data_IF_250588254975
#
_entry.id   IF_250588254975
#
_cell.length_a   1.000
_cell.length_b   1.000
_cell.length_c   1.000
_cell.angle_alpha   90.00
_cell.angle_beta   90.00
_cell.angle_gamma   90.00
#
_symmetry.space_group_name_H-M   'P 1'
#
loop_
_entity.id
_entity.type
_entity.pdbx_description
1 polymer ?
#
# COMPACT_ATOMS: atom_id res chain seq x y z
N UNK A 1 -14.81 0.70 -0.74
CA UNK A 1 -15.71 0.79 -2.31
C UNK A 1 -16.41 1.93 -2.42
N UNK A 2 -17.13 2.83 -1.94
CA UNK A 2 -17.86 3.36 -2.74
C UNK A 2 -16.91 5.34 -2.72
N UNK A 3 -15.93 4.92 -1.54
CA UNK A 3 -14.49 6.06 -2.03
C UNK A 3 -13.66 5.84 -3.19
N UNK A 4 -13.78 4.81 -3.30
CA UNK A 4 -13.16 4.82 -5.39
C UNK A 4 -13.69 5.23 -6.46
N UNK A 5 -14.69 4.48 -5.65
CA UNK A 5 -15.84 5.09 -7.14
C UNK A 5 -16.49 6.17 -7.25
N UNK A 6 -16.61 7.20 -6.00
CA UNK A 6 -16.60 8.33 -6.31
C UNK A 6 -15.59 9.23 -6.78
N UNK A 7 -14.29 8.90 -5.81
CA UNK A 7 -13.13 9.57 -6.58
C UNK A 7 -13.07 9.27 -7.96
N UNK A 8 -12.76 8.25 -8.78
CA UNK A 8 -12.29 8.03 -9.81
C UNK A 8 -13.24 7.87 -10.90
N UNK A 9 -14.70 7.57 -10.21
CA UNK A 9 -15.91 6.97 -11.42
C UNK A 9 -15.40 5.60 -11.51
N UNK A 10 -14.85 4.19 -11.36
CA UNK A 10 -14.66 3.11 -11.63
C UNK A 10 -14.61 2.40 -10.30
N UNK A 11 -15.14 1.05 -10.20
CA UNK A 11 -14.92 0.13 -9.09
C UNK A 11 -14.00 -0.74 -9.16
N UNK A 12 -13.26 -0.93 -8.02
CA UNK A 12 -12.16 -1.82 -7.91
C UNK A 12 -12.78 -3.72 -7.99
N UNK A 13 -12.31 -4.52 -8.54
CA UNK A 13 -13.17 -5.50 -8.61
C UNK A 13 -12.30 -6.38 -7.25
N UNK A 14 -12.91 -7.50 -6.84
CA UNK A 14 -12.81 -8.63 -5.81
C UNK A 14 -11.19 -8.95 -6.20
N UNK A 15 -10.63 -9.20 -4.99
CA UNK A 15 -9.11 -9.17 -4.96
C UNK A 15 -8.93 -10.32 -4.16
N UNK A 16 -9.08 -11.15 -3.18
CA UNK A 16 -9.19 -11.87 -2.11
C UNK A 16 -8.48 -12.11 -0.65
N UNK A 17 -8.62 -12.97 0.06
CA UNK A 17 -8.85 -12.83 1.29
C UNK A 17 -7.41 -13.35 2.04
N UNK A 18 -6.87 -12.85 3.00
CA UNK A 18 -5.05 -13.23 3.56
C UNK A 18 -5.44 -13.57 4.62
N UNK A 19 -5.16 -15.50 5.04
CA UNK A 19 -5.70 -15.93 6.06
C UNK A 19 -4.56 -15.89 7.35
N UNK A 20 -3.57 -15.43 6.98
CA UNK A 20 -2.93 -15.06 7.87
C UNK A 20 -3.10 -13.86 9.21
N UNK A 21 -3.51 -12.70 8.01
CA UNK A 21 -3.87 -11.35 8.49
C UNK A 21 -5.23 -11.54 9.02
N UNK A 22 -6.52 -12.28 8.69
CA UNK A 22 -7.55 -12.25 8.77
C UNK A 22 -8.40 -11.02 7.80
N UNK A 23 -8.13 -10.44 6.87
CA UNK A 23 -8.43 -9.59 5.95
C UNK A 23 -8.83 -9.73 4.60
N UNK A 24 -9.35 -8.80 4.27
CA UNK A 24 -9.70 -9.30 2.68
C UNK A 24 -9.54 -7.91 1.72
N UNK A 25 -9.36 -8.11 -0.09
CA UNK A 25 -9.05 -6.60 -0.14
C UNK A 25 -9.96 -6.93 -1.59
N UNK A 26 -9.96 -5.47 -1.61
CA UNK A 26 -10.63 -5.50 -3.85
C UNK A 26 -9.15 -4.75 -4.42
N UNK A 27 -8.91 -4.92 -5.89
CA UNK A 27 -7.98 -4.63 -6.45
C UNK A 27 -8.62 -3.67 -7.40
N UNK A 28 -7.71 -2.52 -7.81
CA UNK A 28 -8.41 -1.65 -9.38
C UNK A 28 -6.85 -2.03 -10.02
N UNK A 29 -6.40 -1.70 -11.14
CA UNK A 29 -5.35 -2.21 -12.11
C UNK A 29 -5.39 -0.26 -12.26
N UNK A 30 -4.00 0.15 -12.27
CA UNK A 30 -3.37 1.18 -12.50
C UNK A 30 -2.13 1.47 -13.14
N UNK A 31 -2.19 -0.31 -14.42
CA UNK A 31 -0.85 -0.31 -15.04
C UNK A 31 -0.46 -2.19 -14.68
N UNK A 32 0.63 -2.25 -15.50
CA UNK A 32 1.05 -3.60 -16.12
C UNK A 32 1.41 -4.24 -14.96
N UNK A 33 1.83 -3.29 -13.89
CA UNK A 33 3.21 -3.88 -12.76
C UNK A 33 2.55 -3.20 -11.43
N UNK A 34 1.73 -2.33 -11.51
CA UNK A 34 0.74 -1.35 -10.28
C UNK A 34 -1.00 -1.60 -10.14
N UNK A 35 -1.60 -1.72 -9.34
CA UNK A 35 -2.71 -1.57 -8.87
C UNK A 35 -2.95 -0.63 -7.62
N UNK A 36 -4.15 -0.21 -7.63
CA UNK A 36 -4.55 -0.06 -6.01
C UNK A 36 -5.05 -1.11 -5.18
N UNK A 37 -4.76 -1.58 -4.28
CA UNK A 37 -5.59 -2.27 -3.65
C UNK A 37 -6.34 -1.63 -2.28
N UNK A 38 -7.48 -1.84 -2.16
CA UNK A 38 -8.55 -1.32 -0.97
C UNK A 38 -8.39 -2.77 -0.11
N UNK A 39 -8.30 -2.84 1.39
CA UNK A 39 -7.98 -3.67 2.39
C UNK A 39 -8.96 -3.56 3.57
N UNK A 40 -9.34 -4.44 3.95
CA UNK A 40 -10.04 -4.25 5.58
C UNK A 40 -10.39 -5.69 6.16
N UNK A 41 -10.17 -5.03 8.06
CA UNK A 41 -10.02 -6.95 8.10
C UNK A 41 -11.67 -7.32 7.59
N UNK A 42 -11.67 -9.04 7.37
CA UNK A 42 -12.51 -9.74 6.93
C UNK A 42 -13.64 -9.86 8.22
N UNK A 43 -14.85 -9.53 8.29
CA UNK A 43 -16.04 -9.31 8.76
C UNK A 43 -16.07 -11.24 9.41
N UNK A 44 -16.33 -12.04 8.65
CA UNK A 44 -16.32 -13.36 8.52
C UNK A 44 -15.77 -14.44 9.00
N UNK A 45 -14.18 -14.05 9.05
CA UNK A 45 -13.22 -14.51 10.36
C UNK A 45 -12.83 -14.62 11.27
N UNK A 46 -12.34 -14.98 12.01
CA UNK A 46 -11.88 -15.08 13.65
C UNK A 46 -11.04 -13.94 13.66
N UNK A 47 -10.34 -12.63 14.50
CA UNK A 47 -9.00 -11.81 14.86
C UNK A 47 -7.70 -12.97 14.48
N UNK A 48 -7.19 -12.85 14.14
CA UNK A 48 -5.94 -13.65 13.91
C UNK A 48 -5.06 -13.16 15.71
N UNK A 49 -4.27 -14.19 15.60
CA UNK A 49 -3.18 -14.44 16.85
C UNK A 49 -2.13 -13.42 16.74
N UNK A 50 -1.92 -12.41 15.59
CA UNK A 50 -1.64 -11.64 15.28
C UNK A 50 -1.75 -9.77 15.37
N UNK A 51 -1.10 -8.93 15.47
CA UNK A 51 -1.26 -7.36 15.27
C UNK A 51 -1.95 -7.70 13.40
N UNK A 52 -2.82 -7.69 12.97
CA UNK A 52 -2.93 -6.85 11.41
C UNK A 52 -1.96 -5.70 10.93
N UNK A 53 -1.59 -5.47 10.03
CA UNK A 53 -0.78 -5.26 9.49
C UNK A 53 -1.56 -3.80 8.88
N UNK A 54 -1.04 -2.66 8.24
CA UNK A 54 -1.36 -1.61 8.18
C UNK A 54 -2.50 -0.69 8.80
N UNK A 55 -1.89 -1.12 10.52
CA UNK A 55 -2.55 -0.17 11.54
C UNK A 55 -4.27 -0.70 11.63
N UNK A 56 -4.58 -1.74 10.76
CA UNK A 56 -5.86 -1.95 10.84
C UNK A 56 -6.63 -2.41 12.22
N UNK A 57 -5.92 -2.76 13.30
CA UNK A 57 -6.04 -3.35 14.07
C UNK A 57 -6.35 -1.92 15.26
N UNK A 58 -6.10 -0.77 15.02
CA UNK A 58 -5.86 0.35 15.40
C UNK A 58 -7.02 1.53 14.80
N UNK A 59 -7.78 0.85 13.41
CA UNK A 59 -8.79 1.55 13.52
C UNK A 59 -10.12 1.37 13.46
N UNK A 60 -11.01 2.50 14.60
CA UNK A 60 -12.42 2.66 14.92
C UNK A 60 -13.22 2.07 13.52
N UNK A 61 -14.40 1.67 14.02
CA UNK A 61 -14.92 1.10 12.79
C UNK A 61 -16.26 2.41 11.88
N UNK A 62 -15.80 3.86 12.63
CA UNK A 62 -16.31 4.82 11.55
C UNK A 62 -15.05 5.24 11.46
N UNK A 63 -13.64 5.34 10.95
CA UNK A 63 -12.59 5.72 10.39
C UNK A 63 -13.42 5.40 9.02
N UNK A 64 -13.25 6.89 8.39
CA UNK A 64 -12.92 7.05 7.04
C UNK A 64 -11.54 6.33 6.13
N UNK A 65 -12.11 5.85 4.81
CA UNK A 65 -11.47 5.41 4.13
C UNK A 65 -10.43 6.63 3.69
N UNK A 66 -8.84 5.69 4.17
CA UNK A 66 -7.85 6.75 3.37
C UNK A 66 -7.48 6.24 2.65
N UNK A 67 -6.25 6.76 1.68
CA UNK A 67 -4.43 6.36 1.11
C UNK A 67 -3.68 6.07 2.29
N UNK A 68 -3.26 4.65 2.61
CA UNK A 68 -2.59 4.10 4.17
C UNK A 68 -1.30 4.17 3.61
N UNK A 69 -0.56 3.67 2.50
CA UNK A 69 0.70 3.53 2.66
C UNK A 69 0.85 3.03 0.80
N UNK A 70 2.19 3.07 0.63
CA UNK A 70 2.64 2.04 -0.50
C UNK A 70 3.12 1.21 -0.66
N UNK A 71 3.03 -0.05 -1.30
CA UNK A 71 3.71 -0.99 -1.17
C UNK A 71 5.11 -1.02 -2.19
N UNK A 72 6.06 -1.08 -2.44
CA UNK A 72 7.32 -1.25 -3.14
C UNK A 72 7.55 -2.65 -3.60
N UNK A 73 7.69 -2.90 -4.66
CA UNK A 73 8.33 -4.44 -4.99
C UNK A 73 10.10 -4.26 -4.98
N UNK A 74 10.19 -5.21 -4.55
CA UNK A 74 12.17 -5.78 -4.71
C UNK A 74 11.94 -6.93 -4.82
N UNK A 75 13.49 -7.16 -5.74
CA UNK A 75 13.63 -8.48 -6.11
C UNK A 75 13.97 -9.47 -5.02
N UNK A 76 14.79 -8.82 -4.12
CA UNK A 76 14.93 -9.20 -2.69
C UNK A 76 15.62 -8.53 -1.26
N UNK A 77 14.44 -9.12 -0.56
CA UNK A 77 14.23 -8.41 0.52
C UNK A 77 15.08 -7.76 1.15
N UNK A 78 15.68 -8.70 1.66
CA UNK A 78 16.86 -8.57 2.44
C UNK A 78 18.11 -7.80 2.34
N UNK A 79 18.26 -7.74 0.62
CA UNK A 79 18.98 -7.31 0.25
C UNK A 79 18.40 -5.81 0.34
N UNK A 80 17.82 -5.12 0.07
CA UNK A 80 16.84 -3.90 0.50
C UNK A 80 17.17 -3.56 1.64
N UNK A 81 16.38 -4.03 2.45
CA UNK A 81 16.31 -3.87 4.39
C UNK A 81 17.95 -3.32 4.20
N UNK A 82 18.96 -4.38 4.29
CA UNK A 82 20.50 -4.02 4.42
C UNK A 82 20.63 -2.47 3.55
N UNK A 83 20.30 -2.27 2.94
CA UNK A 83 20.56 -0.66 2.39
C UNK A 83 19.87 0.19 3.05
N UNK A 84 18.58 0.02 3.98
CA UNK A 84 17.33 0.77 4.37
C UNK A 84 18.04 1.43 5.16
N UNK A 85 18.01 2.46 5.55
CA UNK A 85 18.41 3.63 6.72
C UNK A 85 17.57 3.49 7.74
N UNK A 86 16.14 3.04 7.61
CA UNK A 86 15.70 2.87 8.69
C UNK A 86 14.82 1.30 8.69
N UNK A 87 14.16 0.98 9.95
CA UNK A 87 13.63 -0.13 10.23
C UNK A 87 12.26 -0.19 9.25
N UNK A 88 12.20 -1.07 8.21
CA UNK A 88 10.76 -1.43 7.97
C UNK A 88 9.38 -2.63 8.74
N UNK A 89 10.36 -2.91 9.42
CA UNK A 89 9.45 -4.81 9.36
C UNK A 89 10.26 -5.37 9.91
N UNK A 90 9.91 -6.57 10.21
CA UNK A 90 10.48 -7.97 9.56
C UNK A 90 10.19 -8.35 8.78
N UNK A 91 11.17 -9.50 7.72
CA UNK A 91 10.44 -9.73 6.88
C UNK A 91 9.55 -10.99 7.15
N UNK A 92 7.96 -11.46 6.50
CA UNK A 92 7.14 -12.37 7.06
C UNK A 92 6.63 -12.95 5.75
N UNK A 93 6.52 -14.16 5.40
CA UNK A 93 6.23 -14.97 4.50
C UNK A 93 4.57 -15.08 3.90
N UNK A 94 4.32 -14.68 3.57
CA UNK A 94 2.99 -14.43 2.97
C UNK A 94 2.05 -15.02 2.05
N UNK A 95 1.08 -15.78 1.75
CA UNK A 95 0.55 -16.79 1.03
C UNK A 95 -1.28 -16.63 0.48
N UNK A 96 -1.42 -16.38 -0.63
CA UNK A 96 -3.32 -16.47 -0.94
C UNK A 96 -3.17 -16.95 -2.18
N UNK A 97 -4.09 -18.36 -2.19
CA UNK A 97 -4.30 -19.33 -2.90
C UNK A 97 -2.97 -19.69 -3.81
N UNK A 98 -2.46 -19.71 -4.54
CA UNK A 98 -1.22 -20.37 -5.37
C UNK A 98 -0.22 -19.01 -5.32
N UNK A 99 -0.29 -17.82 -4.86
CA UNK A 99 0.64 -16.44 -4.90
C UNK A 99 1.32 -16.80 -3.51
N UNK A 100 2.60 -16.70 -3.26
CA UNK A 100 3.50 -16.27 -2.45
C UNK A 100 4.22 -15.30 -2.69
N UNK A 101 4.43 -14.74 -1.55
CA UNK A 101 5.63 -13.58 -1.44
C UNK A 101 6.06 -13.29 0.05
N UNK A 102 7.33 -12.52 -0.06
CA UNK A 102 7.68 -12.01 1.23
C UNK A 102 7.43 -10.36 1.50
N UNK A 103 6.93 -9.94 2.80
CA UNK A 103 6.21 -8.67 2.74
C UNK A 103 7.31 -8.30 4.57
N UNK A 104 7.54 -7.15 3.98
CA UNK A 104 7.87 -6.01 5.52
C UNK A 104 6.66 -5.86 6.24
N UNK A 105 6.83 -6.52 7.67
CA UNK A 105 5.30 -6.34 8.59
C UNK A 105 6.11 -6.23 10.19
N UNK A 106 6.17 -4.97 10.04
CA UNK A 106 6.63 -4.19 11.70
C UNK A 106 5.64 -5.43 12.89
N UNK A 107 5.87 -5.45 13.63
CA UNK A 107 5.68 -6.77 14.55
C UNK A 107 4.30 -6.38 15.42
N UNK A 108 3.95 -5.06 15.84
CA UNK A 108 3.16 -4.31 16.12
C UNK A 108 2.00 -4.25 14.84
N UNK A 109 2.23 -4.31 13.67
CA UNK A 109 1.49 -4.04 12.99
C UNK A 109 1.12 -2.53 12.32
N UNK A 110 2.36 -1.71 12.88
CA UNK A 110 2.08 -0.41 12.85
C UNK A 110 2.48 0.15 11.19
N UNK A 111 2.85 1.20 11.12
CA UNK A 111 2.95 1.51 9.31
C UNK A 111 4.15 2.68 9.93
N UNK A 112 5.40 2.38 9.61
CA UNK A 112 6.22 3.30 9.33
C UNK A 112 6.38 4.85 9.34
N UNK A 113 6.85 5.77 9.44
CA UNK A 113 6.37 7.24 9.16
C UNK A 113 4.99 6.88 9.09
N UNK A 114 3.98 6.72 10.22
CA UNK A 114 2.82 7.17 9.20
C UNK A 114 2.38 6.28 8.02
N UNK A 115 2.99 5.68 7.39
CA UNK A 115 2.36 4.69 5.91
C UNK A 115 3.23 5.59 5.36
N UNK A 116 4.02 6.71 4.86
CA UNK A 116 4.62 7.37 4.28
C UNK A 116 5.74 6.61 3.86
N UNK A 117 6.69 5.81 4.62
CA UNK A 117 7.75 4.70 4.12
C UNK A 117 7.06 3.73 3.50
N UNK A 118 7.38 3.08 2.58
CA UNK A 118 6.61 1.97 1.86
C UNK A 118 6.79 0.73 2.65
N UNK A 119 5.99 -0.24 2.45
CA UNK A 119 5.72 -1.65 2.69
C UNK A 119 6.76 -2.11 1.58
N UNK A 120 7.71 -3.11 1.84
CA UNK A 120 8.39 -3.83 1.10
C UNK A 120 7.82 -5.19 1.00
N UNK A 121 8.20 -5.76 -0.76
CA UNK A 121 7.15 -6.81 -1.20
C UNK A 121 7.96 -7.79 -2.29
N UNK A 122 8.26 -9.16 -1.91
CA UNK A 122 9.02 -10.03 -2.77
C UNK A 122 8.07 -10.66 -3.67
N UNK A 123 7.77 -10.97 -4.67
CA UNK A 123 6.94 -11.85 -5.30
C UNK A 123 7.66 -13.17 -5.57
N UNK A 124 7.18 -14.65 -4.93
CA UNK A 124 7.80 -15.76 -4.96
C UNK A 124 6.91 -16.70 -6.26
N UNK A 125 6.25 -15.74 -7.32
CA UNK A 125 5.10 -16.24 -8.18
C UNK A 125 5.56 -15.65 -9.58
N UNK A 126 5.96 -16.57 -10.21
CA UNK A 126 5.66 -15.99 -12.15
C UNK A 126 4.83 -15.37 -12.61
N UNK A 127 3.30 -15.42 -12.12
CA UNK A 127 2.14 -14.61 -12.14
C UNK A 127 1.87 -13.34 -11.65
N UNK A 128 2.50 -12.27 -12.03
CA UNK A 128 2.04 -10.81 -11.09
C UNK A 128 0.65 -10.74 -11.12
N UNK A 129 -0.28 -10.41 -10.04
CA UNK A 129 -1.35 -9.97 -9.97
C UNK A 129 -2.22 -9.05 -10.83
N UNK A 130 -1.50 -7.64 -10.96
CA UNK A 130 -1.62 -6.90 -11.64
C UNK A 130 -1.93 -7.81 -13.10
N UNK A 131 -1.28 -8.34 -14.10
CA UNK A 131 -1.63 -9.27 -15.25
C UNK A 131 -3.07 -9.48 -15.27
N UNK A 132 -3.19 -10.09 -14.64
CA UNK A 132 -4.90 -10.93 -14.56
C UNK A 132 -6.08 -9.69 -14.10
N UNK A 133 -5.28 -8.58 -13.65
CA UNK A 133 -6.74 -7.70 -13.30
C UNK A 133 -7.27 -7.44 -14.66
N UNK A 134 -8.32 -7.10 -14.25
CA UNK A 134 -9.39 -6.07 -15.45
C UNK A 134 -9.14 -4.96 -15.37
N UNK A 135 -8.45 -4.84 -16.29
CA UNK A 135 -8.64 -3.16 -17.16
C UNK A 135 -9.69 -2.41 -17.44
N UNK A 136 -9.79 -1.42 -16.78
CA UNK A 136 -11.12 -0.33 -16.66
C UNK A 136 -10.46 1.00 -17.22
N UNK A 137 -9.73 1.45 -17.68
CA UNK A 137 -8.88 2.68 -18.87
C UNK A 137 -8.26 3.41 -17.37
N UNK A 138 -7.37 2.49 -16.09
CA UNK A 138 -6.92 3.37 -15.08
C UNK A 138 -5.43 3.27 -15.00
N UNK A 139 -4.93 4.18 -15.06
CA UNK A 139 -2.74 4.13 -15.09
C UNK A 139 -3.00 4.98 -13.87
N UNK A 140 -1.92 4.93 -12.91
CA UNK A 140 -1.11 5.49 -11.96
C UNK A 140 -0.31 6.54 -12.61
N UNK A 141 -0.15 7.80 -12.35
CA UNK A 141 0.84 8.50 -12.77
C UNK A 141 1.33 9.13 -11.99
N UNK A 142 1.52 9.09 -10.57
CA UNK A 142 2.32 9.78 -9.36
C UNK A 142 1.91 10.00 -7.88
N UNK A 143 2.68 10.06 -7.03
CA UNK A 143 2.12 9.58 -5.40
C UNK A 143 3.03 10.90 -5.07
N UNK A 144 2.29 11.75 -4.56
CA UNK A 144 2.62 12.88 -3.59
C UNK A 144 2.73 12.55 -2.01
N UNK A 145 4.12 12.54 -0.85
CA UNK A 145 3.58 12.02 0.11
C UNK A 145 3.88 13.86 0.99
N UNK A 146 3.30 13.87 2.31
CA UNK A 146 3.58 14.93 3.22
C UNK A 146 3.55 14.41 4.31
N UNK A 147 5.09 14.75 5.01
CA UNK A 147 5.46 14.54 6.47
C UNK A 147 6.09 15.69 6.67
N UNK A 148 6.66 15.81 8.18
CA UNK A 148 7.13 16.55 9.06
C UNK A 148 8.77 16.26 8.91
N UNK A 149 9.28 15.24 8.55
CA UNK A 149 10.48 14.47 8.53
C UNK A 149 10.46 13.89 7.10
N UNK A 150 10.08 14.76 6.54
CA UNK A 150 10.43 14.49 4.68
C UNK A 150 12.14 14.56 4.05
N UNK A 151 12.56 14.93 4.90
CA UNK A 151 14.30 14.40 4.23
C UNK A 151 14.23 13.15 4.62
N UNK A 152 14.45 12.71 5.64
CA UNK A 152 14.36 11.45 6.26
C UNK A 152 13.72 10.57 5.28
N UNK A 153 12.49 10.54 4.99
CA UNK A 153 12.23 9.67 4.13
C UNK A 153 12.64 9.77 2.74
N UNK A 154 12.67 11.11 2.39
CA UNK A 154 13.36 11.15 1.21
C UNK A 154 14.54 10.58 0.91
N UNK A 155 15.13 10.68 1.97
CA UNK A 155 17.12 9.58 1.98
C UNK A 155 16.51 8.39 1.99
N UNK A 156 15.13 7.90 2.86
CA UNK A 156 14.73 6.35 2.77
C UNK A 156 14.40 5.88 1.42
N UNK A 157 13.81 6.36 0.89
CA UNK A 157 13.19 5.90 -0.56
C UNK A 157 15.07 5.83 -1.65
N UNK A 158 15.74 6.98 -1.13
CA UNK A 158 16.85 6.77 -2.52
C UNK A 158 17.64 5.51 -1.71
N UNK A 159 17.82 5.10 -0.69
CA UNK A 159 18.66 4.29 -0.17
C UNK A 159 18.13 2.85 -0.83
N UNK A 160 17.09 2.71 -0.81
CA UNK A 160 16.15 1.50 -1.38
C UNK A 160 15.83 1.09 -2.63
N UNK A 161 16.35 2.88 -3.76
CA UNK A 161 15.78 2.81 -4.84
C UNK A 161 14.84 2.83 -5.63
N UNK A 162 13.96 3.52 -4.54
CA UNK A 162 12.39 3.29 -5.50
C UNK A 162 11.88 4.19 -6.79
N UNK A 163 12.12 2.56 -7.47
CA UNK A 163 11.32 3.69 -9.02
C UNK A 163 10.13 3.95 -8.87
N UNK A 164 10.07 5.14 -10.02
CA UNK A 164 9.10 5.72 -10.08
C UNK A 164 8.19 7.34 -9.42
N UNK A 165 7.05 7.80 -10.00
CA UNK A 165 6.65 9.15 -9.67
C UNK A 165 6.27 9.29 -8.72
N UNK A 166 7.38 9.22 -7.25
CA UNK A 166 7.02 9.71 -5.93
C UNK A 166 8.04 11.21 -5.52
N UNK A 167 7.21 11.66 -4.67
CA UNK A 167 7.82 12.78 -4.43
C UNK A 167 7.34 12.64 -2.76
N UNK A 168 8.29 13.14 -1.95
CA UNK A 168 7.95 13.72 -0.39
C UNK A 168 7.98 15.07 -0.32
N UNK A 169 7.52 15.87 0.61
CA UNK A 169 7.41 17.17 0.63
C UNK A 169 6.82 17.45 2.13
N UNK A 170 8.04 18.57 2.82
CA UNK A 170 7.39 18.94 4.17
C UNK A 170 6.06 19.32 4.41
N UNK A 171 5.58 19.04 6.01
CA UNK A 171 4.84 19.47 6.39
C UNK A 171 5.31 20.29 7.77
N UNK A 172 4.64 21.32 8.59
CA UNK A 172 4.87 21.83 10.04
C UNK A 172 4.60 20.53 11.02
N UNK A 173 5.28 20.51 11.67
CA UNK A 173 5.40 19.74 12.78
C UNK A 173 4.10 19.85 13.73
N UNK A 174 3.90 18.47 14.17
CA UNK A 174 2.24 18.15 14.52
C UNK A 174 1.51 18.02 13.21
N UNK A 175 1.77 18.46 12.15
CA UNK A 175 0.63 18.06 10.79
C UNK A 175 0.67 16.57 10.73
N UNK A 176 -0.58 16.09 10.78
CA UNK A 176 -1.16 15.03 10.07
C UNK A 176 -0.85 14.45 8.72
N UNK A 177 0.39 13.58 8.71
CA UNK A 177 0.99 12.81 7.45
C UNK A 177 -0.29 12.58 6.35
N UNK A 178 0.24 12.46 5.13
CA UNK A 178 -0.53 12.36 4.24
C UNK A 178 -0.11 11.54 2.75
N UNK A 179 -0.88 11.12 2.17
CA UNK A 179 -0.87 10.81 0.87
C UNK A 179 -1.88 10.95 -0.27
N UNK A 180 -1.35 11.45 -1.29
CA UNK A 180 -2.18 11.78 -3.01
C UNK A 180 -1.82 11.15 -3.72
N UNK A 181 -2.43 9.90 -4.43
CA UNK A 181 -2.27 9.23 -5.70
C UNK A 181 -2.88 10.24 -6.54
N UNK A 182 -2.21 10.31 -7.78
CA UNK A 182 -3.10 10.93 -9.25
C UNK A 182 -2.58 9.07 -10.30
N UNK A 183 -4.37 9.50 -10.28
CA UNK A 183 -4.72 8.43 -11.24
C UNK A 183 -5.14 9.22 -12.80
N UNK A 184 -4.54 8.57 -14.11
CA UNK A 184 -5.64 9.01 -15.15
C UNK A 184 -6.52 7.77 -15.27
N UNK A 185 -7.83 8.34 -15.48
CA UNK A 185 -9.20 7.07 -15.44
C UNK A 185 -9.67 7.91 -16.95
N UNK A 186 -10.84 7.13 -17.25
CA UNK A 186 -11.50 7.47 -18.45
C UNK A 186 -12.35 8.97 -18.46
N UNK A 187 -12.26 9.14 -17.18
CA UNK A 187 -13.02 10.79 -17.23
C UNK A 187 -11.91 11.68 -17.16
N UNK A 188 -10.08 11.53 -17.33
CA UNK A 188 -9.60 12.29 -16.96
C UNK A 188 -8.38 11.82 -15.72
N UNK A 189 -7.61 12.90 -15.53
CA UNK A 189 -6.70 12.74 -14.32
C UNK A 189 -7.43 13.19 -12.63
N UNK A 190 -7.35 12.07 -11.57
CA UNK A 190 -8.30 12.61 -10.85
C UNK A 190 -7.40 12.39 -9.40
N UNK A 191 -7.55 12.92 -8.36
CA UNK A 191 -6.85 12.40 -7.01
C UNK A 191 -7.11 11.55 -6.13
N UNK A 192 -6.51 10.91 -5.55
CA UNK A 192 -7.18 10.00 -4.77
C UNK A 192 -6.17 10.74 -3.32
N UNK A 193 -6.94 11.09 -2.57
CA UNK A 193 -6.23 11.47 -1.32
C UNK A 193 -7.29 11.05 -0.21
N UNK A 194 -7.63 11.14 0.98
CA UNK A 194 -8.00 10.89 2.14
C UNK A 194 -9.03 12.45 2.05
N UNK A 195 -10.35 11.91 2.65
CA UNK A 195 -11.12 13.50 2.76
C UNK A 195 -10.47 14.44 3.94
#
# INVERSE_FOLDING_TARGET
MEFVRRSLGVMPQVGGEHPRMGTHNFLLKLGDSIFLEVISPNPNVPKPERPRWFELDRLESNTPPRLATCVARTADVHSALAMCSEHLGKVEPMSRGQLNWLMTIPSDGSLPFNGIAPTLIEWHTEAHLATKLQDVGCSFVRLEAFHSEAQRISALLKSISVEGEISVAPLPAGAQPYLVAYIQTPSGLRKLCAP
#
